data_IF_661997453794
#
_entry.id   IF_661997453794
#
_cell.length_a   1.000
_cell.length_b   1.000
_cell.length_c   1.000
_cell.angle_alpha   90.00
_cell.angle_beta   90.00
_cell.angle_gamma   90.00
#
_symmetry.space_group_name_H-M   'P 1'
#
loop_
_entity.id
_entity.type
_entity.pdbx_description
1 polymer ?
#
# COMPACT_ATOMS: atom_id res chain seq x y z
N UNK A 1 -7.32 -40.78 34.15
CA UNK A 1 -5.99 -40.93 33.30
C UNK A 1 -6.50 -40.98 31.73
N UNK A 2 -7.65 -40.29 31.02
CA UNK A 2 -7.82 -40.76 29.81
C UNK A 2 -8.07 -39.42 28.53
N UNK A 3 -7.58 -38.22 29.45
CA UNK A 3 -8.42 -36.86 28.77
C UNK A 3 -7.14 -36.11 28.17
N UNK A 4 -6.07 -36.64 28.23
CA UNK A 4 -4.32 -35.86 28.15
C UNK A 4 -4.15 -36.45 26.03
N UNK A 5 -4.69 -37.49 25.83
CA UNK A 5 -4.04 -37.87 24.47
C UNK A 5 -5.19 -37.38 23.39
N UNK A 6 -6.08 -37.17 23.62
CA UNK A 6 -7.17 -36.58 22.71
C UNK A 6 -6.90 -35.02 22.70
N UNK A 7 -5.86 -34.42 23.41
CA UNK A 7 -5.85 -33.16 23.06
C UNK A 7 -4.25 -32.84 22.20
N UNK A 8 -3.33 -33.63 22.14
CA UNK A 8 -2.14 -33.67 21.39
C UNK A 8 -2.39 -34.10 20.37
N UNK A 9 -3.57 -34.90 19.67
CA UNK A 9 -3.69 -35.30 18.38
C UNK A 9 -4.21 -34.34 17.82
N UNK A 10 -5.58 -33.58 18.45
CA UNK A 10 -5.87 -32.21 17.76
C UNK A 10 -5.00 -30.78 17.48
N UNK A 11 -3.93 -30.64 18.29
CA UNK A 11 -3.10 -29.54 18.42
C UNK A 11 -2.14 -30.15 16.90
N UNK A 12 -1.42 -31.59 16.78
CA UNK A 12 -0.81 -31.71 15.43
C UNK A 12 -1.44 -31.88 14.08
N UNK A 13 -2.96 -31.98 14.46
CA UNK A 13 -3.91 -31.75 12.92
C UNK A 13 -4.11 -30.35 12.35
N UNK A 14 -3.81 -29.43 13.29
CA UNK A 14 -3.89 -28.31 13.00
C UNK A 14 -2.93 -27.37 12.54
N UNK A 15 -1.23 -28.04 13.00
CA UNK A 15 -0.19 -27.96 12.51
C UNK A 15 -0.18 -28.27 10.96
N UNK A 16 -0.64 -29.74 10.68
CA UNK A 16 -0.37 -30.47 9.03
C UNK A 16 -0.80 -29.34 8.28
N UNK A 17 -2.09 -28.41 8.83
CA UNK A 17 -2.93 -27.93 7.60
C UNK A 17 -2.24 -26.37 7.30
N UNK A 18 -0.98 -26.12 7.89
CA UNK A 18 -0.71 -25.06 7.89
C UNK A 18 0.92 -24.62 6.97
N UNK A 19 0.82 -26.28 6.85
CA UNK A 19 2.64 -26.39 6.48
C UNK A 19 2.19 -26.87 5.07
N UNK A 20 1.33 -26.82 4.08
CA UNK A 20 1.18 -26.64 2.78
C UNK A 20 2.06 -25.55 2.38
N UNK A 21 3.18 -26.07 2.02
CA UNK A 21 3.78 -24.99 1.10
C UNK A 21 2.94 -24.31 -0.09
N UNK A 22 2.28 -22.65 0.03
CA UNK A 22 1.92 -22.04 -1.03
C UNK A 22 3.57 -21.24 -1.24
N UNK A 23 3.29 -21.15 -2.56
CA UNK A 23 4.65 -20.67 -3.26
C UNK A 23 4.47 -19.53 -3.10
N UNK A 24 3.65 -18.90 -3.45
CA UNK A 24 2.82 -17.68 -3.72
C UNK A 24 3.12 -16.68 -2.20
N UNK A 25 2.62 -17.36 -1.06
CA UNK A 25 2.89 -17.20 0.45
C UNK A 25 4.12 -16.32 0.73
N UNK A 26 4.90 -17.80 0.51
CA UNK A 26 6.46 -17.46 0.72
C UNK A 26 7.50 -16.79 -0.20
N UNK A 27 7.10 -16.54 -1.63
CA UNK A 27 7.27 -15.49 -2.12
C UNK A 27 7.02 -13.91 -1.50
N UNK A 28 5.66 -13.74 -1.09
CA UNK A 28 5.04 -12.40 -0.59
C UNK A 28 5.64 -12.11 0.71
N UNK A 29 5.88 -13.47 1.57
CA UNK A 29 6.37 -13.38 2.84
C UNK A 29 7.89 -12.77 2.68
N UNK A 30 8.70 -13.91 1.79
CA UNK A 30 9.71 -12.81 2.12
C UNK A 30 10.33 -11.53 1.06
N UNK A 31 9.59 -11.39 0.10
CA UNK A 31 9.48 -10.11 -0.39
C UNK A 31 9.41 -8.88 0.61
N UNK A 32 8.34 -9.10 1.26
CA UNK A 32 7.97 -7.86 1.85
C UNK A 32 8.32 -7.54 3.33
N UNK A 33 8.85 -8.87 4.02
CA UNK A 33 9.99 -8.69 4.89
C UNK A 33 11.00 -8.03 4.97
N UNK A 34 11.75 -8.39 3.70
CA UNK A 34 12.71 -7.98 3.52
C UNK A 34 12.61 -6.20 3.11
N UNK A 35 11.63 -5.81 2.38
CA UNK A 35 11.20 -4.42 2.09
C UNK A 35 10.97 -3.89 3.89
N UNK A 36 10.65 -4.58 4.89
CA UNK A 36 9.96 -3.72 5.85
C UNK A 36 11.73 -3.95 6.26
N UNK A 37 11.99 -5.09 6.83
CA UNK A 37 13.88 -4.92 7.33
C UNK A 37 14.56 -4.13 6.85
N UNK A 38 14.57 -3.38 5.43
CA UNK A 38 15.49 -2.25 4.82
C UNK A 38 15.03 -1.05 5.66
N UNK A 39 14.44 -0.92 6.31
CA UNK A 39 14.37 0.43 6.89
C UNK A 39 14.95 1.75 6.68
N UNK A 40 15.59 1.47 5.39
CA UNK A 40 16.45 2.23 4.73
C UNK A 40 15.70 3.72 4.47
N UNK A 41 15.91 4.99 4.88
CA UNK A 41 15.42 6.14 3.55
C UNK A 41 15.07 5.77 2.30
N UNK A 42 13.78 5.51 2.26
CA UNK A 42 13.29 5.57 0.44
C UNK A 42 13.63 6.66 0.04
N UNK A 43 14.40 6.47 -1.24
CA UNK A 43 15.11 7.70 -2.33
C UNK A 43 13.65 7.82 -2.54
N UNK A 44 14.06 9.12 -2.87
CA UNK A 44 13.25 10.56 -3.65
C UNK A 44 13.38 10.92 -5.17
N UNK A 45 13.21 10.53 -6.16
CA UNK A 45 13.07 11.17 -7.84
C UNK A 45 12.40 12.34 -7.94
N UNK A 46 12.62 13.18 -8.54
CA UNK A 46 12.36 14.42 -9.24
C UNK A 46 11.18 15.17 -8.11
N UNK A 47 11.79 15.30 -7.22
CA UNK A 47 11.18 16.30 -6.26
C UNK A 47 11.03 17.17 -6.20
N UNK A 48 9.42 17.40 -6.79
CA UNK A 48 8.90 19.13 -7.07
C UNK A 48 8.22 19.77 -5.91
N UNK A 49 8.28 21.28 -5.61
CA UNK A 49 7.37 21.85 -4.77
C UNK A 49 6.10 22.19 -5.87
N UNK A 50 4.92 21.84 -5.53
CA UNK A 50 3.84 22.14 -6.09
C UNK A 50 3.06 23.49 -5.92
N UNK A 51 2.38 24.56 -6.72
CA UNK A 51 1.89 25.47 -6.53
C UNK A 51 1.09 25.23 -5.15
N UNK A 52 0.36 24.17 -5.04
CA UNK A 52 -0.12 24.00 -3.65
C UNK A 52 0.54 23.82 -2.58
N UNK A 53 1.18 24.12 -2.36
CA UNK A 53 2.43 23.88 -1.49
C UNK A 53 2.77 22.32 -0.82
N UNK A 54 2.40 21.47 -1.79
CA UNK A 54 2.91 20.11 -1.52
C UNK A 54 4.01 19.73 -2.14
N UNK A 55 4.67 18.42 -1.69
CA UNK A 55 5.62 17.89 -2.33
C UNK A 55 5.25 16.51 -2.94
N UNK A 56 5.76 16.47 -4.25
CA UNK A 56 5.61 15.92 -5.01
C UNK A 56 7.42 14.64 -5.65
N UNK A 57 7.12 13.61 -5.78
CA UNK A 57 7.98 12.66 -6.17
C UNK A 57 7.82 11.31 -6.47
N UNK A 58 8.59 10.89 -6.72
CA UNK A 58 8.02 9.17 -7.11
C UNK A 58 9.31 8.84 -6.15
N UNK A 59 8.91 7.28 -5.72
CA UNK A 59 9.26 6.68 -4.68
C UNK A 59 9.76 5.08 -5.97
N UNK A 60 10.88 4.03 -5.06
CA UNK A 60 11.04 3.48 -6.16
C UNK A 60 10.08 2.27 -5.54
N UNK A 61 9.55 1.45 -7.25
CA UNK A 61 8.54 0.30 -6.85
C UNK A 61 9.36 -1.26 -7.01
N UNK A 62 8.42 -1.85 -6.97
CA UNK A 62 8.94 -3.20 -6.85
C UNK A 62 9.47 -3.36 -8.87
N UNK A 63 10.66 -4.28 -9.00
CA UNK A 63 10.83 -4.18 -10.04
C UNK A 63 9.22 -5.32 -11.29
N UNK A 64 9.33 -4.63 -12.50
CA UNK A 64 8.52 -5.38 -13.22
C UNK A 64 8.91 -5.68 -14.43
N UNK A 65 8.79 -6.65 -14.90
CA UNK A 65 9.36 -7.42 -15.84
C UNK A 65 11.14 -7.26 -16.17
N UNK A 66 11.37 -7.67 -14.79
CA UNK A 66 13.01 -7.12 -14.85
C UNK A 66 13.45 -5.71 -15.16
N UNK A 67 12.87 -4.57 -15.18
CA UNK A 67 13.00 -3.48 -15.41
C UNK A 67 12.50 -2.70 -13.95
N UNK A 68 13.55 -1.49 -13.47
CA UNK A 68 13.27 -0.51 -12.42
C UNK A 68 11.82 -0.27 -12.90
N UNK A 69 11.02 -0.20 -11.57
CA UNK A 69 9.79 0.84 -11.52
C UNK A 69 9.87 1.84 -10.40
N UNK A 70 8.70 3.07 -10.38
CA UNK A 70 8.66 4.39 -9.37
C UNK A 70 6.95 4.37 -9.42
N UNK A 71 6.66 5.06 -8.50
CA UNK A 71 5.66 5.39 -8.48
C UNK A 71 5.08 6.82 -7.67
N UNK A 72 4.44 7.38 -8.06
CA UNK A 72 4.13 8.66 -7.67
C UNK A 72 3.71 8.95 -6.42
N UNK A 73 4.17 9.81 -5.47
CA UNK A 73 3.80 9.93 -4.55
C UNK A 73 3.29 11.84 -4.38
N UNK A 74 2.51 11.83 -3.39
CA UNK A 74 2.32 13.78 -2.66
C UNK A 74 2.50 13.24 -1.22
N UNK A 75 3.38 14.41 -0.76
CA UNK A 75 3.82 14.18 0.31
C UNK A 75 3.31 16.32 0.98
N UNK A 76 2.73 16.16 2.28
CA UNK A 76 2.66 17.09 3.26
C UNK A 76 2.96 16.31 4.72
N UNK A 77 3.82 17.23 5.22
CA UNK A 77 4.00 17.57 6.65
C UNK A 77 3.44 18.70 7.09
N UNK A 78 2.34 18.62 8.42
CA UNK A 78 2.25 19.72 9.50
C UNK A 78 3.60 20.39 9.70
N UNK A 79 3.63 21.66 9.80
CA UNK A 79 4.81 22.85 10.26
C UNK A 79 4.37 22.37 12.03
N UNK A 80 5.23 21.87 12.42
CA UNK A 80 5.49 21.24 13.87
C UNK A 80 6.80 22.61 14.43
N UNK A 81 6.43 23.30 15.14
CA UNK A 81 6.60 24.45 16.07
C UNK A 81 8.31 23.50 17.27
N UNK A 82 9.08 24.53 16.75
CA UNK A 82 10.53 24.15 17.70
C UNK A 82 10.22 24.52 19.20
N UNK A 83 10.26 23.96 19.82
CA UNK A 83 10.67 24.75 20.97
C UNK A 83 12.26 25.33 21.20
N UNK A 84 12.39 26.33 23.00
CA UNK A 84 13.42 26.85 22.70
C UNK A 84 14.61 26.78 22.67
N UNK A 85 14.85 25.18 23.08
CA UNK A 85 16.62 25.20 22.85
C UNK A 85 16.72 24.57 20.83
N UNK A 86 15.80 24.37 20.18
CA UNK A 86 15.98 24.17 18.95
C UNK A 86 15.28 22.97 18.38
N UNK A 87 14.85 22.05 19.56
CA UNK A 87 13.95 20.76 19.01
C UNK A 87 12.89 21.11 18.57
N UNK A 88 12.20 19.83 17.98
CA UNK A 88 10.62 20.28 17.59
C UNK A 88 9.84 19.62 19.27
N UNK A 89 8.87 20.66 19.04
CA UNK A 89 8.21 20.22 20.23
C UNK A 89 6.98 18.92 20.51
N UNK A 90 6.80 18.28 19.36
CA UNK A 90 6.21 16.86 19.15
C UNK A 90 6.35 16.58 17.65
N UNK A 91 6.19 14.79 17.32
CA UNK A 91 6.19 14.46 16.35
C UNK A 91 4.77 14.20 15.93
N UNK A 92 4.79 14.28 14.40
CA UNK A 92 3.48 14.14 13.92
C UNK A 92 2.82 12.83 13.53
N UNK A 93 1.43 12.62 13.78
CA UNK A 93 1.39 11.51 13.38
C UNK A 93 0.71 11.40 11.91
N UNK A 94 0.94 10.18 11.23
CA UNK A 94 1.02 10.08 9.38
C UNK A 94 0.09 9.06 9.43
N UNK A 95 -0.25 9.77 8.27
CA UNK A 95 -1.33 8.31 7.17
C UNK A 95 -1.06 8.20 5.81
N UNK A 96 -0.71 6.83 5.37
CA UNK A 96 -0.89 6.62 4.07
C UNK A 96 -2.05 6.51 3.21
N UNK A 97 -1.95 7.50 2.24
CA UNK A 97 -3.24 7.47 1.74
C UNK A 97 -3.15 6.81 0.18
N UNK A 98 -4.23 5.54 0.19
CA UNK A 98 -4.07 4.70 -1.18
C UNK A 98 -5.80 4.79 -1.87
N UNK A 99 -5.61 4.92 -3.24
CA UNK A 99 -6.60 5.70 -4.15
C UNK A 99 -7.75 4.20 -4.47
N UNK A 100 -8.30 4.25 -4.38
CA UNK A 100 -9.50 3.40 -5.53
C UNK A 100 -9.27 3.00 -6.70
N UNK A 101 -9.70 2.00 -7.75
CA UNK A 101 -9.40 1.42 -8.79
C UNK A 101 -9.86 2.75 -9.95
N UNK A 102 -8.81 3.64 -10.77
CA UNK A 102 -8.85 4.06 -11.66
C UNK A 102 -8.54 5.93 -10.96
N UNK A 103 -8.54 5.79 -9.36
CA UNK A 103 -7.55 6.94 -9.04
C UNK A 103 -6.46 7.67 -9.12
N UNK A 104 -5.43 8.19 -8.69
CA UNK A 104 -4.47 8.70 -8.49
C UNK A 104 -4.00 9.22 -7.40
N UNK A 105 -2.66 9.49 -6.58
CA UNK A 105 -2.32 10.39 -5.97
C UNK A 105 -2.79 11.53 -5.65
N UNK A 106 -4.30 11.86 -4.98
CA UNK A 106 -4.47 12.97 -4.52
C UNK A 106 -3.85 14.19 -3.37
N UNK A 107 -3.65 15.40 -4.25
CA UNK A 107 -2.67 16.15 -3.54
C UNK A 107 -4.36 16.76 -2.27
N UNK A 108 -5.47 16.73 -2.38
CA UNK A 108 -6.65 17.53 -2.08
C UNK A 108 -6.86 16.59 -0.99
N UNK A 109 -6.28 15.11 -0.74
CA UNK A 109 -6.49 13.84 0.40
C UNK A 109 -5.92 14.55 1.62
N UNK A 110 -4.26 14.76 0.75
CA UNK A 110 -3.46 14.97 1.97
C UNK A 110 -3.74 16.20 2.58
N UNK A 111 -3.88 17.46 1.80
CA UNK A 111 -4.27 18.56 2.48
C UNK A 111 -5.74 18.93 3.76
N UNK A 112 -6.41 17.70 3.29
CA UNK A 112 -7.48 16.94 4.42
C UNK A 112 -6.69 16.62 6.03
N UNK A 113 -6.19 15.73 5.61
CA UNK A 113 -5.28 15.22 6.68
C UNK A 113 -4.05 16.02 7.66
N UNK A 114 -4.12 16.72 6.50
CA UNK A 114 -2.54 17.88 7.36
C UNK A 114 -3.74 18.85 8.23
N UNK A 115 -5.08 19.31 7.61
CA UNK A 115 -5.67 20.05 8.47
C UNK A 115 -6.16 19.37 9.82
N UNK A 116 -6.29 18.17 9.64
CA UNK A 116 -6.46 17.40 10.98
C UNK A 116 -5.42 16.90 11.92
N UNK A 117 -3.94 17.68 11.51
CA UNK A 117 -3.06 17.62 12.18
C UNK A 117 -2.08 16.85 11.42
N UNK A 118 -2.11 15.51 10.92
CA UNK A 118 -1.13 14.72 10.24
C UNK A 118 -0.44 14.88 9.47
N UNK A 119 0.72 14.13 8.97
CA UNK A 119 1.34 14.58 8.00
C UNK A 119 0.69 13.42 7.04
N UNK A 120 0.84 13.40 5.69
CA UNK A 120 -0.11 12.15 4.97
C UNK A 120 0.98 12.12 3.49
N UNK A 121 0.94 10.95 2.82
CA UNK A 121 1.61 11.01 1.78
C UNK A 121 0.51 9.86 0.73
N UNK A 122 -0.17 10.36 -0.27
CA UNK A 122 -0.77 9.88 -1.24
C UNK A 122 -0.34 8.89 -2.04
N UNK A 123 -0.63 8.26 -2.31
CA UNK A 123 0.15 7.28 -3.43
C UNK A 123 -0.50 6.65 -4.82
N UNK A 124 0.26 7.05 -5.99
CA UNK A 124 -0.34 6.33 -7.27
C UNK A 124 -0.31 4.76 -7.53
N UNK A 125 -1.33 3.57 -7.39
CA UNK A 125 -0.83 2.37 -7.44
C UNK A 125 -1.25 1.98 -8.73
N UNK A 126 -1.32 2.75 -10.14
CA UNK A 126 -1.48 1.82 -10.90
C UNK A 126 -1.29 2.35 -12.15
N UNK A 127 0.52 2.68 -12.19
CA UNK A 127 1.41 3.07 -12.80
C UNK A 127 1.03 4.51 -13.50
N UNK A 128 0.54 5.13 -13.18
CA UNK A 128 0.15 6.33 -13.74
C UNK A 128 0.46 7.75 -12.64
N UNK A 129 0.33 9.32 -13.31
CA UNK A 129 0.73 10.23 -12.55
C UNK A 129 -0.19 10.85 -12.58
N UNK A 130 -0.70 12.50 -11.59
CA UNK A 130 -1.76 13.08 -11.74
C UNK A 130 -2.04 13.84 -12.23
N UNK A 131 -1.41 13.96 -13.77
CA UNK A 131 -1.52 14.70 -15.10
C UNK A 131 -2.95 14.30 -15.40
N UNK A 132 -3.44 14.75 -16.37
CA UNK A 132 -4.78 14.85 -16.56
C UNK A 132 -4.19 14.23 -18.24
N UNK A 133 -4.85 13.57 -18.99
CA UNK A 133 -4.40 13.00 -20.00
C UNK A 133 -5.57 13.31 -21.12
N UNK A 134 -6.71 13.05 -20.35
CA UNK A 134 -8.25 13.74 -21.48
C UNK A 134 -9.09 13.55 -20.78
N UNK A 135 -9.77 14.56 -20.34
CA UNK A 135 -11.00 14.88 -19.59
C UNK A 135 -12.14 14.13 -19.97
N UNK A 136 -11.95 13.68 -21.56
CA UNK A 136 -13.55 13.19 -21.82
C UNK A 136 -12.87 11.38 -21.30
N UNK A 137 -12.00 10.66 -21.06
CA UNK A 137 -11.91 9.42 -20.51
C UNK A 137 -12.15 9.25 -19.11
N UNK A 138 -12.60 8.53 -18.53
CA UNK A 138 -12.61 7.78 -17.05
C UNK A 138 -11.88 6.65 -16.82
N UNK A 139 -11.40 6.96 -15.35
CA UNK A 139 -10.85 5.49 -14.76
C UNK A 139 -9.36 5.96 -14.83
N UNK A 140 -8.86 4.65 -15.02
CA UNK A 140 -7.46 5.19 -15.20
C UNK A 140 -6.95 6.06 -16.18
N UNK A 141 -6.99 5.40 -17.39
CA UNK A 141 -7.14 6.31 -18.84
C UNK A 141 -7.36 8.18 -18.90
N UNK A 142 -8.04 8.04 -17.56
CA UNK A 142 -8.14 9.94 -17.59
C UNK A 142 -6.89 10.38 -17.03
N UNK A 143 -5.98 9.28 -16.51
CA UNK A 143 -4.33 10.08 -16.23
C UNK A 143 -3.41 9.67 -17.48
N UNK A 144 -2.73 10.82 -17.51
CA UNK A 144 -1.12 10.19 -18.09
C UNK A 144 -0.23 8.93 -17.41
N UNK A 145 0.31 7.72 -18.10
CA UNK A 145 1.44 7.13 -17.41
C UNK A 145 2.68 7.65 -16.97
N UNK A 146 3.19 7.29 -15.90
CA UNK A 146 4.74 7.63 -15.50
C UNK A 146 5.42 6.52 -16.49
N UNK A 147 6.30 7.34 -16.92
CA UNK A 147 7.22 6.53 -17.61
C UNK A 147 8.31 5.37 -16.95
N UNK A 148 8.03 5.24 -15.45
CA UNK A 148 8.67 4.37 -14.49
C UNK A 148 7.18 3.81 -14.30
N UNK A 149 6.26 3.41 -14.45
CA UNK A 149 5.18 2.96 -13.78
C UNK A 149 5.13 1.49 -13.78
N UNK A 150 5.17 0.72 -12.89
CA UNK A 150 4.68 -0.49 -12.59
C UNK A 150 3.45 -1.02 -13.62
N UNK A 151 3.02 -2.64 -12.86
CA UNK A 151 1.99 -2.94 -13.93
C UNK A 151 0.98 -2.20 -13.58
N UNK A 152 -0.14 -1.76 -14.36
CA UNK A 152 -1.55 -1.59 -14.37
C UNK A 152 -2.26 -2.55 -14.11
N UNK A 153 -3.36 -2.23 -13.29
CA UNK A 153 -4.40 -3.51 -13.04
C UNK A 153 -5.07 -4.24 -14.04
N UNK A 154 -5.35 -5.25 -14.01
CA UNK A 154 -5.78 -6.11 -15.41
C UNK A 154 -7.39 -6.34 -15.12
N UNK A 155 -8.33 -6.08 -15.23
CA UNK A 155 -9.83 -6.64 -15.02
C UNK A 155 -9.96 -6.29 -13.59
N UNK A 156 -10.55 -7.42 -12.85
CA UNK A 156 -10.06 -7.58 -11.21
C UNK A 156 -9.27 -8.99 -10.59
N UNK A 157 -8.51 -9.47 -11.30
CA UNK A 157 -7.65 -10.01 -11.12
C UNK A 157 -7.70 -10.93 -12.03
N UNK A 158 -6.90 -10.31 -13.03
CA UNK A 158 -6.96 -11.30 -14.62
C UNK A 158 -5.47 -11.47 -15.07
N UNK A 159 -4.49 -11.10 -14.15
CA UNK A 159 -2.91 -10.47 -14.04
C UNK A 159 -2.29 -12.36 -13.09
N UNK A 160 -3.67 -13.03 -12.54
CA UNK A 160 -2.81 -13.67 -11.99
C UNK A 160 -2.50 -15.22 -12.34
N UNK A 161 -2.42 -15.22 -14.02
CA UNK A 161 -1.81 -16.36 -14.55
C UNK A 161 0.15 -15.53 -14.71
N UNK A 162 0.54 -14.53 -14.63
CA UNK A 162 1.57 -13.97 -14.11
C UNK A 162 2.46 -14.65 -13.07
N UNK A 163 3.77 -14.17 -13.02
CA UNK A 163 4.77 -14.36 -11.83
C UNK A 163 4.02 -13.66 -10.70
N UNK A 164 3.75 -13.94 -9.84
CA UNK A 164 3.51 -13.25 -8.09
C UNK A 164 4.18 -12.30 -8.38
N UNK A 165 5.38 -11.91 -8.40
CA UNK A 165 6.23 -10.39 -8.57
C UNK A 165 5.89 -9.58 -9.84
N UNK A 166 5.38 -9.76 -10.75
CA UNK A 166 4.64 -9.24 -11.58
C UNK A 166 3.03 -8.88 -11.91
N UNK A 167 2.79 -9.31 -10.60
CA UNK A 167 0.95 -9.14 -10.75
C UNK A 167 0.98 -7.87 -9.93
N UNK A 168 -0.28 -7.06 -10.55
CA UNK A 168 -0.09 -5.51 -9.67
C UNK A 168 -0.36 -5.41 -8.32
N UNK A 169 -1.32 -6.62 -8.09
CA UNK A 169 -1.83 -6.29 -6.15
C UNK A 169 -0.06 -6.21 -5.63
N UNK A 170 0.85 -7.16 -6.14
CA UNK A 170 1.58 -7.55 -5.41
C UNK A 170 3.05 -6.04 -5.41
N UNK A 171 2.68 -4.75 -6.51
CA UNK A 171 3.38 -4.15 -6.85
C UNK A 171 2.26 -2.73 -5.69
N UNK A 172 1.61 -2.62 -5.50
CA UNK A 172 0.07 -1.60 -5.23
C UNK A 172 0.90 -2.21 -3.35
N UNK A 173 0.78 -3.28 -2.89
CA UNK A 173 1.23 -3.65 -1.62
C UNK A 173 2.32 -3.27 -1.23
N UNK A 174 3.80 -3.46 -2.26
CA UNK A 174 4.73 -3.16 -2.18
C UNK A 174 4.88 -1.42 -2.03
N UNK A 175 4.10 -0.68 -3.06
CA UNK A 175 4.19 0.67 -2.72
C UNK A 175 3.84 1.33 -1.26
N UNK A 176 2.79 0.33 -0.93
CA UNK A 176 2.14 1.16 0.51
C UNK A 176 3.09 0.95 1.59
N UNK A 177 4.24 -0.16 1.55
CA UNK A 177 4.88 -0.56 2.35
C UNK A 177 6.27 0.32 2.55
N UNK A 178 6.59 0.46 0.80
CA UNK A 178 7.97 1.92 0.72
C UNK A 178 7.15 3.18 1.29
N UNK A 179 5.86 3.70 0.73
CA UNK A 179 5.20 4.61 1.80
C UNK A 179 5.33 4.89 3.43
N UNK A 180 4.90 3.86 4.14
CA UNK A 180 5.35 3.43 5.35
C UNK A 180 6.84 3.61 5.60
N UNK A 181 7.50 3.51 5.11
CA UNK A 181 9.05 3.55 5.03
C UNK A 181 9.27 4.94 5.00
N UNK A 182 9.23 5.44 4.25
CA UNK A 182 8.84 6.91 3.65
C UNK A 182 8.87 7.88 4.78
N UNK A 183 7.90 7.84 5.17
CA UNK A 183 7.40 8.50 6.46
C UNK A 183 8.43 7.75 7.64
N UNK A 184 8.22 6.64 8.16
CA UNK A 184 9.25 6.51 8.91
C UNK A 184 11.05 7.10 9.04
N UNK A 185 11.54 7.38 7.95
CA UNK A 185 12.17 8.00 7.75
C UNK A 185 12.33 9.20 7.88
N UNK A 186 11.11 10.13 8.29
CA UNK A 186 11.29 11.67 8.42
C UNK A 186 11.15 11.68 10.18
N UNK A 187 12.16 12.78 10.48
CA UNK A 187 12.60 13.26 11.39
C UNK A 187 11.27 13.62 12.57
N UNK A 188 10.48 14.59 12.25
CA UNK A 188 8.90 14.84 12.33
C UNK A 188 7.85 14.23 12.69
N UNK A 189 7.82 12.86 12.32
CA UNK A 189 6.53 11.57 12.37
C UNK A 189 6.83 10.80 13.28
N UNK A 190 5.87 10.81 13.93
CA UNK A 190 6.07 9.37 15.01
C UNK A 190 5.89 8.17 14.54
N UNK A 191 6.69 7.56 14.77
CA UNK A 191 6.75 6.66 14.07
C UNK A 191 5.40 5.32 14.84
N UNK A 192 5.24 5.50 16.03
CA UNK A 192 4.35 4.59 16.93
C UNK A 192 2.86 5.17 16.08
N UNK A 193 2.66 5.99 15.29
CA UNK A 193 1.43 6.90 15.19
C UNK A 193 1.04 6.81 13.48
N UNK A 194 1.94 6.06 12.99
CA UNK A 194 1.50 6.02 10.98
C UNK A 194 0.10 5.06 10.76
N UNK A 195 -0.77 5.51 9.98
CA UNK A 195 -2.05 4.88 9.50
C UNK A 195 -1.33 4.42 8.18
N UNK A 196 -2.34 3.76 7.68
CA UNK A 196 -3.48 3.55 6.23
C UNK A 196 -4.34 3.43 6.14
N UNK A 197 -5.26 4.54 5.02
CA UNK A 197 -6.75 4.48 4.71
C UNK A 197 -6.68 4.11 2.93
N UNK A 198 -7.18 3.31 2.72
CA UNK A 198 -7.38 3.00 1.31
C UNK A 198 -9.55 2.92 0.71
N UNK A 199 -9.13 3.42 -0.22
CA UNK A 199 -10.79 3.56 -0.28
C UNK A 199 -10.87 2.44 -1.42
N UNK A 200 -12.21 2.00 -1.78
CA UNK A 200 -12.35 0.61 -2.61
C UNK A 200 -11.39 -0.17 -3.10
N UNK A 201 -10.39 -0.06 -4.06
CA UNK A 201 -9.55 -0.89 -4.57
C UNK A 201 -8.51 -0.96 -3.20
N UNK A 202 -8.03 0.37 -2.84
CA UNK A 202 -7.38 1.21 -2.02
C UNK A 202 -7.73 0.55 -0.55
N UNK A 203 -8.93 0.16 -0.43
CA UNK A 203 -9.05 -0.75 0.94
C UNK A 203 -8.89 -1.97 0.69
N UNK A 204 -9.03 -2.60 -0.51
CA UNK A 204 -8.11 -4.01 -0.82
C UNK A 204 -6.91 -3.94 -0.19
N UNK A 205 -6.10 -3.20 -1.05
CA UNK A 205 -4.58 -2.98 -0.96
C UNK A 205 -4.26 -2.41 0.61
N UNK A 206 -5.13 -1.38 1.72
CA UNK A 206 -5.08 -1.82 2.70
C UNK A 206 -5.35 -2.52 3.67
N UNK A 207 -6.29 -3.80 3.39
CA UNK A 207 -6.28 -4.70 4.19
C UNK A 207 -4.96 -5.93 3.98
N UNK A 208 -4.94 -5.93 2.55
CA UNK A 208 -3.65 -7.22 2.25
C UNK A 208 -2.28 -6.39 2.85
N UNK A 209 -2.40 -5.53 3.00
CA UNK A 209 -1.31 -4.51 3.60
C UNK A 209 -0.79 -4.87 5.01
N UNK A 210 -1.76 -4.90 5.51
CA UNK A 210 -1.67 -4.79 7.18
C UNK A 210 -1.25 -6.17 7.39
N UNK A 211 -2.07 -6.97 6.88
CA UNK A 211 -1.39 -8.80 6.59
C UNK A 211 0.29 -9.08 6.71
N UNK A 212 0.83 -8.11 5.90
CA UNK A 212 2.23 -8.17 6.27
C UNK A 212 2.87 -7.10 6.64
N UNK A 213 2.70 -5.60 6.84
CA UNK A 213 3.44 -5.19 7.52
C UNK A 213 2.67 -4.52 9.03
N UNK A 214 3.01 -5.24 10.10
CA UNK A 214 2.38 -4.66 11.37
C UNK A 214 3.10 -3.73 12.23
N UNK A 215 3.30 -2.84 11.02
CA UNK A 215 3.84 -1.18 11.54
C UNK A 215 2.76 -0.31 11.68
N UNK A 216 1.76 -0.51 11.45
CA UNK A 216 0.67 0.85 11.07
C UNK A 216 0.00 0.31 12.39
N UNK A 217 -0.52 1.40 13.01
CA UNK A 217 -0.84 1.76 14.17
C UNK A 217 -2.91 1.54 14.33
N UNK A 218 -3.20 1.89 12.95
CA UNK A 218 -4.09 1.83 12.72
C UNK A 218 -4.29 1.46 11.04
N UNK A 219 -5.49 1.17 10.64
CA UNK A 219 -5.80 0.52 9.59
C UNK A 219 -7.66 0.92 9.25
N UNK A 220 -7.88 1.68 7.93
CA UNK A 220 -8.80 1.77 7.91
C UNK A 220 -9.18 1.97 5.77
N UNK A 221 -9.60 0.30 6.14
CA UNK A 221 -10.43 -0.06 4.41
C UNK A 221 -11.70 0.70 4.39
N UNK A 222 -11.94 1.12 3.42
CA UNK A 222 -13.14 1.93 2.93
C UNK A 222 -13.84 1.12 1.65
N UNK A 223 -14.94 0.72 2.22
CA UNK A 223 -15.44 -0.51 1.18
C UNK A 223 -14.60 -1.74 0.44
N UNK A 224 -14.70 -2.78 -0.08
CA UNK A 224 -13.97 -3.54 -0.71
C UNK A 224 -12.95 -4.33 -0.30
N UNK A 225 -13.35 -4.30 1.20
CA UNK A 225 -12.28 -5.61 1.91
C UNK A 225 -13.44 -6.47 2.41
N UNK A 226 -12.64 -7.68 3.07
CA UNK A 226 -13.61 -8.34 3.84
C UNK A 226 -14.88 -9.26 2.73
N UNK A 227 -14.88 -10.73 2.89
CA UNK A 227 -15.21 -11.42 2.30
C UNK A 227 -16.21 -11.62 1.03
N UNK A 228 -14.93 -11.32 -0.24
CA UNK A 228 -15.19 -10.85 -1.12
C UNK A 228 -15.56 -11.80 -1.92
N UNK A 229 -14.97 -13.21 -1.77
CA UNK A 229 -15.42 -14.04 -2.29
C UNK A 229 -16.72 -14.49 -2.31
N UNK A 230 -17.74 -14.20 -1.55
CA UNK A 230 -18.84 -14.29 -0.81
C UNK A 230 -19.63 -13.67 -1.88
N UNK A 231 -19.04 -12.62 -2.45
CA UNK A 231 -20.58 -11.39 -3.03
C UNK A 231 -20.48 -12.03 -4.18
N UNK A 232 -22.04 -12.32 -5.01
CA UNK A 232 -22.25 -13.05 -5.78
C UNK A 232 -22.63 -12.15 -7.56
N UNK A 233 -20.93 -11.87 -7.67
CA UNK A 233 -21.28 -11.26 -8.65
C UNK A 233 -19.46 -11.17 -9.50
N UNK A 234 -18.83 -10.24 -10.24
CA UNK A 234 -17.90 -10.59 -10.74
C UNK A 234 -16.44 -10.66 -10.13
N UNK A 235 -16.79 -10.02 -8.93
CA UNK A 235 -15.49 -10.11 -8.05
C UNK A 235 -15.29 -11.17 -7.13
N UNK A 236 -16.46 -11.66 -6.76
CA UNK A 236 -16.41 -12.83 -5.81
C UNK A 236 -16.16 -14.22 -7.19
N UNK A 237 -16.81 -14.37 -8.60
CA UNK A 237 -16.42 -14.83 -9.18
C UNK A 237 -15.28 -15.07 -9.58
N UNK A 238 -14.49 -13.88 -9.83
CA UNK A 238 -12.74 -13.71 -10.10
C UNK A 238 -12.49 -14.57 -9.02
N UNK A 239 -11.98 -14.52 -7.86
CA UNK A 239 -11.88 -14.58 -6.73
C UNK A 239 -11.93 -16.22 -6.20
N UNK A 240 -13.53 -16.75 -7.01
CA UNK A 240 -13.73 -18.14 -6.94
C UNK A 240 -12.68 -19.22 -8.08
N UNK A 241 -12.40 -18.37 -9.40
CA UNK A 241 -11.93 -18.47 -10.26
C UNK A 241 -10.16 -19.06 -9.70
N UNK A 242 -9.88 -17.92 -8.74
CA UNK A 242 -8.47 -17.31 -8.35
C UNK A 242 -8.55 -17.77 -6.84
N UNK A 243 -8.18 -18.91 -5.90
CA UNK A 243 -8.67 -18.83 -5.18
C UNK A 243 -6.97 -18.63 -4.56
N UNK A 244 -5.79 -18.36 -4.88
CA UNK A 244 -4.64 -17.87 -4.51
C UNK A 244 -4.66 -16.80 -4.14
N UNK A 245 -5.44 -15.52 -4.76
CA UNK A 245 -6.10 -14.30 -4.35
C UNK A 245 -6.15 -14.63 -2.87
#
# INVERSE_FOLDING_TARGET
PHSLIGLVLLISCVATWADQYNPRSSFLDTSYSKLILKNESSKTYNLEQRPDGLSQFYLDGAPYENNATRFLAIYHSPNIPLISDGSMAARAPAVVLVHGGGGTAFGEWVKRWNDAGFAAIAIAVEGQTDVIASQSRRGRDRWMNSAFGGPRREGIYDDYTKSTGNEWMFHAVFAAIQANNFLRSQENIDHQQIGIVGISWGGVITATTIGYDHRFAFAIPIYGSGFLSDIPNQYGDSLIRNPEY
#
